data_IF_649372155158
#
_entry.id   IF_649372155158
#
_cell.length_a   1.000
_cell.length_b   1.000
_cell.length_c   1.000
_cell.angle_alpha   90.00
_cell.angle_beta   90.00
_cell.angle_gamma   90.00
#
_symmetry.space_group_name_H-M   'P 1'
#
loop_
_entity.id
_entity.type
_entity.pdbx_description
1 polymer ?
#
# COMPACT_ATOMS: atom_id res chain seq x y z
N UNK A 1 -10.81 45.66 -48.12
CA UNK A 1 -12.02 46.56 -46.35
C UNK A 1 -10.76 45.15 -45.84
N UNK A 2 -9.95 46.30 -44.13
CA UNK A 2 -8.35 46.24 -44.69
C UNK A 2 -8.12 45.75 -42.75
N UNK A 3 -6.45 44.82 -43.23
CA UNK A 3 -5.80 44.91 -42.18
C UNK A 3 -5.32 45.76 -41.29
N UNK A 4 -5.22 45.99 -40.12
CA UNK A 4 -4.82 46.89 -38.51
C UNK A 4 -3.46 46.41 -38.88
N UNK A 5 -2.28 47.66 -39.46
CA UNK A 5 -0.92 47.90 -38.85
C UNK A 5 -0.90 48.58 -37.86
N UNK A 6 -0.50 47.84 -36.77
CA UNK A 6 0.35 48.68 -35.35
C UNK A 6 1.41 49.54 -35.95
N UNK A 7 1.66 51.14 -35.49
CA UNK A 7 2.36 52.06 -35.65
C UNK A 7 3.00 52.28 -34.11
N UNK A 8 3.87 52.41 -33.99
CA UNK A 8 4.45 52.86 -32.74
C UNK A 8 4.76 54.08 -32.76
N UNK A 9 4.24 54.91 -31.33
CA UNK A 9 4.01 56.63 -31.27
C UNK A 9 5.40 56.56 -29.98
N UNK A 10 6.31 57.41 -30.37
CA UNK A 10 7.11 57.64 -29.41
C UNK A 10 6.33 58.97 -28.82
N UNK A 11 6.55 59.41 -27.52
CA UNK A 11 6.20 60.50 -26.77
C UNK A 11 6.90 61.26 -25.64
N UNK A 12 7.75 62.32 -26.83
CA UNK A 12 9.18 62.68 -26.12
C UNK A 12 7.90 63.90 -24.89
N UNK A 13 8.40 63.73 -23.49
CA UNK A 13 7.96 64.97 -22.58
C UNK A 13 8.94 66.35 -22.16
N UNK A 14 8.52 67.28 -22.41
CA UNK A 14 9.24 68.43 -22.06
C UNK A 14 9.62 68.31 -20.35
N UNK A 15 10.88 68.81 -20.08
CA UNK A 15 11.14 69.29 -18.71
C UNK A 15 10.70 70.31 -18.16
N UNK A 16 9.75 70.54 -17.17
CA UNK A 16 9.76 71.47 -16.51
C UNK A 16 9.82 71.55 -15.04
N UNK A 17 11.21 72.35 -14.31
CA UNK A 17 11.61 72.22 -13.19
C UNK A 17 10.57 72.85 -12.03
N UNK A 18 10.52 72.04 -11.02
CA UNK A 18 9.86 71.85 -9.78
C UNK A 18 11.00 71.69 -8.54
N UNK A 19 10.78 72.70 -7.36
CA UNK A 19 11.96 72.97 -6.58
C UNK A 19 12.20 71.84 -5.12
N UNK A 20 13.28 72.14 -5.35
CA UNK A 20 14.33 71.11 -4.44
C UNK A 20 13.51 70.85 -3.15
N UNK A 21 12.82 69.16 -2.78
CA UNK A 21 12.17 69.07 -1.39
C UNK A 21 13.20 68.50 -0.76
N UNK A 22 13.12 68.72 0.57
CA UNK A 22 14.00 68.27 1.47
C UNK A 22 14.77 66.97 1.91
N UNK A 23 15.77 66.42 1.93
CA UNK A 23 16.51 65.33 2.35
C UNK A 23 15.06 64.61 3.09
N UNK A 24 15.01 63.72 3.00
CA UNK A 24 14.55 62.55 4.19
C UNK A 24 15.25 62.27 5.38
N UNK A 25 15.28 62.75 6.39
CA UNK A 25 15.95 62.17 7.34
C UNK A 25 15.85 60.38 7.90
N UNK A 26 17.26 59.64 7.50
CA UNK A 26 17.48 58.83 7.95
C UNK A 26 17.08 58.06 8.82
N UNK A 27 16.06 57.25 8.68
CA UNK A 27 15.53 56.61 9.57
C UNK A 27 16.51 55.82 10.72
N UNK A 28 16.55 56.51 11.78
CA UNK A 28 17.34 55.32 12.97
C UNK A 28 17.05 53.90 13.00
N UNK A 29 17.73 53.15 13.41
CA UNK A 29 17.76 52.32 13.36
C UNK A 29 17.01 51.20 13.92
N UNK A 30 15.55 50.73 13.68
CA UNK A 30 14.99 50.17 14.31
C UNK A 30 15.42 48.75 15.08
N UNK A 31 15.23 49.09 16.68
CA UNK A 31 15.41 48.14 17.64
C UNK A 31 14.51 47.39 17.30
N UNK A 32 15.37 45.70 16.63
CA UNK A 32 14.68 44.54 17.03
C UNK A 32 14.15 44.28 18.15
N UNK A 33 12.98 44.13 18.41
CA UNK A 33 12.17 43.79 19.61
C UNK A 33 12.38 42.08 19.51
N UNK A 34 12.61 41.49 20.76
CA UNK A 34 12.84 39.80 20.65
C UNK A 34 11.36 39.15 20.22
N UNK A 35 11.04 38.49 19.19
CA UNK A 35 10.31 37.89 19.05
C UNK A 35 9.62 36.79 19.78
N UNK A 36 8.56 36.62 20.68
CA UNK A 36 8.26 35.74 21.86
C UNK A 36 8.75 33.87 21.45
N UNK A 37 9.30 33.60 21.87
CA UNK A 37 9.24 32.28 21.87
C UNK A 37 8.45 31.68 22.24
N UNK A 38 7.38 31.06 21.25
CA UNK A 38 6.19 30.58 21.68
C UNK A 38 6.96 28.73 22.12
N UNK A 39 6.62 28.58 23.25
CA UNK A 39 6.56 27.62 24.30
C UNK A 39 6.32 25.96 23.53
N UNK A 40 7.74 25.41 22.80
CA UNK A 40 7.12 23.96 22.28
C UNK A 40 6.43 23.02 23.41
N UNK A 41 5.38 22.34 22.58
CA UNK A 41 4.13 21.96 23.41
C UNK A 41 5.31 20.61 24.13
N UNK A 42 4.31 20.53 25.41
CA UNK A 42 4.69 19.32 26.11
C UNK A 42 4.90 17.98 25.79
N UNK A 43 5.66 17.30 26.08
CA UNK A 43 5.22 15.68 25.59
C UNK A 43 3.64 15.45 26.81
N UNK A 44 3.18 14.95 26.28
CA UNK A 44 2.01 14.15 27.12
C UNK A 44 2.40 12.78 27.76
N UNK A 45 3.08 13.18 28.80
CA UNK A 45 3.10 11.97 29.74
C UNK A 45 3.39 12.62 31.17
N UNK A 46 2.45 12.67 31.88
CA UNK A 46 2.57 12.57 33.31
C UNK A 46 3.73 11.65 33.98
N UNK A 47 5.00 12.54 34.48
CA UNK A 47 5.83 11.78 35.33
C UNK A 47 5.26 11.17 36.41
N UNK A 48 4.53 11.92 36.98
CA UNK A 48 3.66 11.54 38.30
C UNK A 48 2.56 10.49 38.51
N UNK A 49 1.92 9.88 37.69
CA UNK A 49 0.98 9.06 37.63
C UNK A 49 1.71 7.50 38.41
N UNK A 50 1.61 6.97 39.53
CA UNK A 50 1.72 5.84 40.12
C UNK A 50 0.65 5.15 39.88
N UNK A 51 0.64 3.89 39.21
CA UNK A 51 -0.63 2.66 39.07
C UNK A 51 -0.80 2.53 40.27
N UNK A 52 -2.09 2.15 39.94
CA UNK A 52 -2.52 1.72 41.07
C UNK A 52 -2.58 0.45 42.13
N UNK A 53 -1.90 0.76 43.20
CA UNK A 53 -1.02 -0.70 44.39
C UNK A 53 -2.17 -1.42 44.37
N UNK A 54 -1.85 -2.81 43.82
CA UNK A 54 -2.14 -4.40 44.15
C UNK A 54 -3.78 -4.38 43.81
N UNK A 55 -3.63 -4.87 42.41
CA UNK A 55 -4.41 -6.00 42.01
C UNK A 55 -3.30 -6.89 41.76
N UNK A 56 -3.44 -8.33 42.29
CA UNK A 56 -2.83 -9.25 42.18
C UNK A 56 -3.20 -10.17 41.21
N UNK A 57 -3.07 -9.94 39.61
CA UNK A 57 -3.27 -11.14 38.55
C UNK A 57 -2.81 -12.44 39.05
N UNK A 58 -3.91 -13.46 38.76
CA UNK A 58 -3.85 -14.58 38.73
C UNK A 58 -2.23 -15.00 38.15
N UNK A 59 -1.58 -15.57 38.60
CA UNK A 59 -0.02 -16.11 37.21
C UNK A 59 -0.70 -16.43 35.93
N UNK A 60 -0.10 -16.14 35.23
CA UNK A 60 -0.64 -16.98 33.58
C UNK A 60 0.34 -17.88 33.48
N UNK A 61 -0.40 -19.24 33.21
CA UNK A 61 -0.16 -20.43 33.08
C UNK A 61 1.21 -19.97 31.70
N UNK A 62 2.29 -20.15 31.88
CA UNK A 62 2.75 -19.57 30.96
C UNK A 62 2.66 -20.05 29.62
N UNK A 63 2.00 -19.06 28.56
CA UNK A 63 1.60 -19.45 27.31
C UNK A 63 3.16 -19.27 26.68
N UNK A 64 3.47 -20.27 25.54
CA UNK A 64 4.33 -20.08 24.77
C UNK A 64 4.93 -18.49 24.06
N UNK A 65 6.00 -18.40 24.74
CA UNK A 65 6.60 -17.05 24.43
C UNK A 65 6.09 -16.57 23.00
N UNK A 66 4.94 -15.15 22.55
CA UNK A 66 4.66 -14.83 21.67
C UNK A 66 5.93 -14.71 20.99
N UNK A 67 6.16 -15.74 19.33
CA UNK A 67 6.94 -14.94 18.48
C UNK A 67 7.04 -13.54 18.22
N UNK A 68 8.31 -13.45 18.83
CA UNK A 68 8.88 -11.87 18.60
C UNK A 68 8.40 -11.12 17.07
N UNK A 69 8.26 -11.79 16.26
CA UNK A 69 7.63 -11.33 14.67
C UNK A 69 6.26 -12.11 14.34
N UNK A 70 5.17 -12.39 15.87
CA UNK A 70 3.80 -12.37 15.41
C UNK A 70 3.08 -10.78 15.68
N UNK A 71 3.55 -9.99 14.21
CA UNK A 71 3.31 -8.50 14.39
C UNK A 71 1.45 -8.19 13.97
N UNK A 72 0.89 -9.67 13.75
CA UNK A 72 -0.28 -9.63 13.03
C UNK A 72 -1.16 -9.15 14.83
N UNK A 73 -0.94 -9.31 15.65
CA UNK A 73 -1.77 -8.92 16.67
C UNK A 73 -1.87 -7.16 16.68
N UNK A 74 -3.24 -6.91 16.81
CA UNK A 74 -3.24 -5.16 16.91
C UNK A 74 -3.08 -5.02 18.08
N UNK A 75 -2.27 -3.31 18.38
CA UNK A 75 -1.44 -3.00 19.60
C UNK A 75 -3.12 -2.29 20.32
N UNK A 76 -4.09 -2.49 19.87
CA UNK A 76 -5.36 -2.42 20.44
C UNK A 76 -6.35 -3.02 19.97
N UNK A 77 -7.77 -3.55 20.57
CA UNK A 77 -8.82 -3.86 20.32
C UNK A 77 -9.60 -2.91 19.23
N UNK A 78 -10.21 -3.20 18.14
CA UNK A 78 -10.38 -1.67 17.59
C UNK A 78 -11.81 -1.29 18.07
N UNK A 79 -12.53 -1.55 19.06
CA UNK A 79 -13.34 -0.64 20.19
C UNK A 79 -12.80 0.08 20.79
N UNK A 80 -11.69 -0.28 21.62
CA UNK A 80 -10.86 0.27 22.41
C UNK A 80 -9.88 1.20 21.56
N UNK A 81 -9.40 0.74 20.66
CA UNK A 81 -8.92 2.12 19.43
C UNK A 81 -9.69 2.93 19.05
N UNK A 82 -10.97 2.95 18.67
CA UNK A 82 -12.28 3.54 18.27
C UNK A 82 -12.52 4.92 19.65
N UNK A 83 -12.86 4.11 20.67
CA UNK A 83 -12.62 5.01 21.75
C UNK A 83 -11.59 5.57 22.19
N UNK A 84 -10.39 5.45 22.11
CA UNK A 84 -9.58 6.46 22.22
C UNK A 84 -9.19 7.86 21.18
N UNK A 85 -9.73 7.49 20.07
CA UNK A 85 -9.80 8.32 19.19
C UNK A 85 -9.02 8.61 18.10
N UNK A 86 -8.07 6.89 18.43
CA UNK A 86 -6.90 6.99 17.10
C UNK A 86 -7.05 7.43 15.82
N UNK A 87 -8.27 7.56 15.15
CA UNK A 87 -8.74 7.96 13.94
C UNK A 87 -9.75 9.65 14.72
N UNK A 88 -8.97 10.72 14.02
CA UNK A 88 -9.60 11.74 14.60
C UNK A 88 -10.93 12.17 14.01
N UNK A 89 -12.29 11.17 14.39
CA UNK A 89 -13.64 11.58 13.73
C UNK A 89 -13.94 12.91 14.89
N UNK A 90 -13.75 12.44 15.54
CA UNK A 90 -14.08 13.64 16.70
C UNK A 90 -13.72 15.26 16.61
N UNK A 91 -12.30 15.31 16.39
CA UNK A 91 -11.70 16.54 16.54
C UNK A 91 -11.97 17.64 15.01
N UNK A 92 -12.03 16.59 13.99
CA UNK A 92 -12.49 16.85 12.60
C UNK A 92 -14.35 17.26 13.02
N UNK A 93 -15.00 17.29 13.82
CA UNK A 93 -16.28 17.30 13.31
C UNK A 93 -17.25 16.26 13.18
N UNK A 94 -16.67 15.03 12.37
CA UNK A 94 -17.05 14.06 11.64
C UNK A 94 -18.35 13.81 12.03
N UNK A 95 -18.62 13.26 13.36
CA UNK A 95 -19.64 12.54 14.60
C UNK A 95 -20.85 13.30 14.50
N UNK A 96 -20.24 14.96 14.10
CA UNK A 96 -21.58 16.07 14.36
C UNK A 96 -22.02 16.00 13.19
N UNK A 97 -21.34 16.21 11.78
CA UNK A 97 -21.47 16.06 10.17
C UNK A 97 -22.38 14.69 10.20
N UNK A 98 -22.36 13.74 10.20
CA UNK A 98 -22.79 12.79 10.57
C UNK A 98 -24.54 12.59 10.78
N UNK A 99 -24.71 13.44 12.29
CA UNK A 99 -25.50 13.43 12.93
C UNK A 99 -26.64 14.33 12.36
N UNK A 100 -26.24 15.25 11.77
CA UNK A 100 -26.93 16.20 10.94
C UNK A 100 -27.00 15.89 9.25
N UNK A 101 -26.24 15.16 8.85
CA UNK A 101 -26.64 14.57 7.43
C UNK A 101 -26.36 12.74 7.67
N UNK A 102 -27.23 12.11 8.03
CA UNK A 102 -27.16 10.60 8.41
C UNK A 102 -26.93 10.01 7.08
N UNK A 103 -27.25 10.40 5.85
CA UNK A 103 -26.94 9.67 4.72
C UNK A 103 -25.53 10.36 3.77
N UNK A 104 -24.74 11.08 4.35
CA UNK A 104 -23.94 11.88 3.67
C UNK A 104 -22.23 11.38 4.55
N UNK A 105 -22.42 9.75 4.46
CA UNK A 105 -21.28 8.37 5.17
C UNK A 105 -21.06 7.73 3.78
N UNK A 106 -20.39 8.77 3.09
CA UNK A 106 -19.62 8.24 1.59
C UNK A 106 -20.03 7.38 0.26
N UNK A 107 -21.26 6.59 0.80
CA UNK A 107 -22.19 5.81 -0.33
C UNK A 107 -22.04 6.77 -1.44
N UNK A 108 -21.46 6.45 -2.82
CA UNK A 108 -21.94 6.44 -4.12
C UNK A 108 -20.65 7.38 -4.49
N UNK A 109 -19.58 7.52 -3.71
CA UNK A 109 -18.46 7.98 -3.70
C UNK A 109 -17.23 7.22 -4.04
N UNK A 110 -16.17 7.41 -5.65
CA UNK A 110 -15.25 6.36 -5.28
C UNK A 110 -13.89 7.81 -4.65
N UNK A 111 -12.86 7.39 -3.80
CA UNK A 111 -11.40 7.53 -3.55
C UNK A 111 -10.17 7.07 -4.40
N UNK A 112 -9.66 7.60 -5.21
CA UNK A 112 -8.53 6.93 -5.25
C UNK A 112 -7.06 7.55 -4.05
N UNK A 113 -6.56 6.48 -3.73
CA UNK A 113 -5.42 6.58 -3.04
C UNK A 113 -4.31 6.80 -3.84
N UNK A 114 -3.42 7.43 -3.72
CA UNK A 114 -1.84 7.42 -4.12
C UNK A 114 -0.81 7.56 -2.87
N UNK A 115 -0.37 6.39 -2.52
CA UNK A 115 0.72 6.02 -1.67
C UNK A 115 1.45 4.52 -1.68
N UNK A 116 2.05 4.30 -0.48
CA UNK A 116 2.88 3.30 -0.53
C UNK A 116 2.43 1.70 -1.08
N UNK A 117 1.10 1.95 -0.95
CA UNK A 117 0.14 0.19 -1.32
C UNK A 117 -0.99 0.40 -0.69
N UNK A 118 -1.85 -1.05 -0.41
CA UNK A 118 -2.99 -1.22 0.65
C UNK A 118 -2.62 -2.41 0.22
N UNK A 119 -2.66 -2.63 1.77
CA UNK A 119 -2.61 -4.19 1.98
C UNK A 119 -4.66 -4.84 2.16
N UNK A 120 -5.05 -5.57 0.75
CA UNK A 120 -6.79 -6.11 0.97
C UNK A 120 -6.98 -6.83 1.96
N UNK A 121 -5.94 -7.84 2.92
CA UNK A 121 -6.10 -8.29 3.76
C UNK A 121 -6.42 -8.04 5.38
N UNK A 122 -6.58 -6.44 5.22
CA UNK A 122 -6.73 -5.86 6.15
C UNK A 122 -7.83 -5.80 6.96
N UNK A 123 -8.46 -6.40 8.12
CA UNK A 123 -10.18 -5.97 8.37
C UNK A 123 -10.45 -4.63 8.10
N UNK A 124 -11.65 -4.52 7.61
CA UNK A 124 -12.39 -3.39 7.65
C UNK A 124 -12.24 -2.61 6.19
N UNK A 125 -11.11 -3.57 5.12
CA UNK A 125 -11.26 -2.81 4.04
C UNK A 125 -11.95 -3.73 2.81
N UNK A 126 -12.32 -5.19 3.21
CA UNK A 126 -13.02 -5.74 2.55
C UNK A 126 -14.71 -5.18 2.36
N UNK A 127 -15.01 -4.65 2.91
CA UNK A 127 -16.43 -4.46 2.76
C UNK A 127 -17.03 -3.14 3.00
N UNK A 128 -17.98 -2.36 2.72
CA UNK A 128 -18.24 -1.07 3.02
C UNK A 128 -19.47 -1.10 3.73
N UNK A 129 -20.05 -0.32 4.58
CA UNK A 129 -21.53 -0.36 5.33
C UNK A 129 -22.40 -1.21 4.82
N UNK A 130 -22.71 -1.06 3.63
CA UNK A 130 -24.02 -1.60 2.52
C UNK A 130 -23.17 -3.46 2.21
N UNK A 131 -21.85 -3.61 2.46
CA UNK A 131 -21.55 -5.41 2.54
C UNK A 131 -20.78 -5.72 1.00
N UNK A 132 -20.98 -4.57 -0.05
CA UNK A 132 -20.00 -4.35 -1.13
C UNK A 132 -19.20 -4.42 -0.63
N UNK A 133 -17.99 -4.73 -1.92
CA UNK A 133 -16.63 -4.83 -2.13
C UNK A 133 -15.62 -3.47 -1.56
N UNK A 134 -15.04 -2.74 -0.90
CA UNK A 134 -14.83 -1.66 -0.66
C UNK A 134 -13.04 -1.03 -1.18
N UNK A 135 -12.53 -2.05 -1.87
CA UNK A 135 -11.57 -1.85 -2.75
C UNK A 135 -12.22 -2.68 -4.06
N UNK A 136 -11.88 -1.72 -4.79
CA UNK A 136 -12.29 -1.59 -6.64
C UNK A 136 -10.94 -2.08 -7.25
N UNK A 137 -10.24 -1.47 -7.55
CA UNK A 137 -8.64 -2.21 -7.86
C UNK A 137 -7.91 -2.13 -6.57
N UNK A 138 -6.34 -2.48 -7.27
CA UNK A 138 -5.29 -2.67 -6.76
C UNK A 138 -4.26 -2.09 -7.81
N UNK A 139 -3.14 -1.23 -8.07
CA UNK A 139 -2.34 -1.00 -8.66
C UNK A 139 -1.34 -1.14 -8.48
N UNK A 140 0.03 -1.08 -8.91
CA UNK A 140 1.66 -0.95 -8.99
C UNK A 140 1.86 -0.07 -9.93
N UNK A 141 1.89 1.30 -9.74
CA UNK A 141 2.62 2.26 -10.98
C UNK A 141 4.52 2.46 -10.94
N UNK A 142 4.35 2.02 -9.65
CA UNK A 142 6.16 2.20 -9.70
C UNK A 142 7.47 1.02 -10.71
N UNK A 143 6.57 -0.28 -10.81
CA UNK A 143 6.84 -1.41 -11.35
C UNK A 143 8.07 -2.10 -10.17
N UNK A 144 7.79 -1.62 -9.00
CA UNK A 144 8.46 -2.54 -7.98
C UNK A 144 7.84 -3.83 -7.54
N UNK A 145 6.57 -4.36 -7.92
CA UNK A 145 6.03 -5.60 -8.10
C UNK A 145 6.12 -6.24 -9.30
N UNK A 146 6.96 -5.46 -10.21
CA UNK A 146 7.02 -6.54 -11.70
C UNK A 146 7.79 -7.70 -11.76
N UNK A 147 7.22 -8.65 -12.05
CA UNK A 147 7.96 -10.00 -12.47
C UNK A 147 8.14 -10.32 -14.00
N UNK A 148 9.42 -10.48 -14.26
CA UNK A 148 10.07 -10.69 -15.60
C UNK A 148 9.42 -12.23 -15.90
N UNK A 149 8.22 -11.55 -16.41
CA UNK A 149 8.35 -13.59 -17.50
C UNK A 149 9.01 -14.25 -18.54
N UNK A 150 9.53 -15.58 -18.21
CA UNK A 150 10.01 -15.69 -19.72
C UNK A 150 9.13 -17.07 -19.65
N UNK A 151 9.23 -17.60 -21.31
CA UNK A 151 8.33 -19.07 -22.17
C UNK A 151 8.82 -20.28 -21.03
N UNK A 152 8.23 -20.97 -20.38
CA UNK A 152 8.86 -22.53 -19.72
C UNK A 152 8.29 -23.64 -20.62
N UNK A 153 8.68 -24.70 -20.45
CA UNK A 153 8.09 -26.05 -20.95
C UNK A 153 8.21 -27.35 -19.82
N UNK A 154 6.91 -27.59 -19.49
CA UNK A 154 6.58 -28.51 -18.48
C UNK A 154 7.03 -29.98 -19.01
N UNK A 155 8.37 -30.68 -17.62
CA UNK A 155 8.35 -32.08 -18.19
C UNK A 155 7.71 -33.01 -17.49
N UNK A 156 6.21 -33.79 -18.27
CA UNK A 156 5.70 -34.24 -17.66
C UNK A 156 4.86 -33.65 -16.35
N UNK A 157 4.46 -34.40 -14.88
CA UNK A 157 3.61 -33.30 -14.19
C UNK A 157 4.37 -32.20 -13.45
N UNK A 158 5.59 -31.63 -13.38
CA UNK A 158 7.01 -30.82 -13.25
C UNK A 158 7.55 -29.75 -14.29
N UNK A 159 8.06 -28.56 -13.95
CA UNK A 159 8.48 -27.76 -14.10
C UNK A 159 9.85 -27.04 -13.72
N UNK A 160 10.84 -27.10 -14.36
CA UNK A 160 11.96 -25.99 -13.49
C UNK A 160 11.82 -24.51 -14.32
N UNK A 161 11.82 -23.59 -12.84
CA UNK A 161 12.15 -22.11 -12.77
C UNK A 161 12.91 -22.21 -11.88
N UNK A 162 13.85 -21.21 -12.62
CA UNK A 162 15.12 -20.76 -12.32
C UNK A 162 15.82 -21.77 -11.09
N UNK A 163 16.05 -23.25 -11.42
CA UNK A 163 16.84 -23.83 -11.28
C UNK A 163 15.91 -24.47 -9.83
N UNK A 164 14.96 -24.37 -9.72
CA UNK A 164 14.31 -24.76 -8.92
C UNK A 164 12.84 -25.91 -9.28
N UNK A 165 13.15 -27.12 -9.46
CA UNK A 165 12.00 -28.30 -9.36
C UNK A 165 10.43 -27.80 -8.88
N UNK A 166 9.23 -27.60 -9.64
CA UNK A 166 8.06 -27.93 -8.86
C UNK A 166 7.45 -29.07 -9.55
N UNK A 167 6.20 -29.64 -8.57
CA UNK A 167 5.82 -30.62 -8.99
C UNK A 167 4.06 -29.95 -9.27
N UNK A 168 3.41 -31.31 -9.74
CA UNK A 168 2.14 -31.02 -9.65
C UNK A 168 1.75 -29.78 -10.65
N UNK A 169 2.32 -30.03 -11.76
CA UNK A 169 2.15 -29.33 -12.96
C UNK A 169 0.62 -29.29 -13.67
N UNK A 170 0.02 -30.73 -13.13
CA UNK A 170 -1.41 -31.06 -14.07
C UNK A 170 -2.23 -29.74 -13.63
N UNK A 171 -2.25 -29.03 -12.17
CA UNK A 171 -2.70 -27.71 -11.33
C UNK A 171 -2.59 -27.00 -12.61
N UNK A 172 -1.63 -26.20 -13.20
CA UNK A 172 -1.55 -25.42 -14.43
C UNK A 172 -2.36 -26.08 -15.62
N UNK A 173 -2.06 -27.48 -16.06
CA UNK A 173 -2.68 -27.76 -17.41
C UNK A 173 -3.82 -27.87 -17.05
N UNK A 174 -5.00 -27.89 -15.74
CA UNK A 174 -6.53 -28.45 -15.71
C UNK A 174 -6.98 -26.72 -16.38
N UNK A 175 -6.22 -25.75 -16.58
CA UNK A 175 -6.57 -24.37 -17.05
C UNK A 175 -6.19 -23.98 -18.32
N UNK A 176 -4.83 -24.78 -19.00
CA UNK A 176 -5.03 -24.57 -20.04
C UNK A 176 -3.70 -25.78 -20.26
N UNK A 177 -4.54 -26.29 -21.36
CA UNK A 177 -3.40 -28.05 -21.08
C UNK A 177 -2.79 -27.76 -23.02
N UNK A 178 -2.24 -26.57 -23.59
CA UNK A 178 -1.21 -26.88 -24.64
C UNK A 178 -0.81 -25.53 -24.40
N UNK A 179 -1.15 -24.16 -23.10
CA UNK A 179 -0.14 -23.54 -23.41
C UNK A 179 -0.89 -22.02 -23.93
N UNK A 180 -0.02 -21.05 -23.86
CA UNK A 180 1.22 -20.96 -23.86
C UNK A 180 1.53 -20.90 -21.78
N UNK A 181 2.55 -21.29 -21.12
CA UNK A 181 3.12 -21.24 -19.81
C UNK A 181 4.28 -20.28 -19.60
N UNK A 182 4.39 -19.44 -19.02
CA UNK A 182 5.44 -18.23 -18.20
C UNK A 182 5.42 -18.74 -17.09
N UNK A 183 6.70 -18.78 -16.78
CA UNK A 183 7.30 -18.07 -15.48
C UNK A 183 7.98 -17.17 -14.63
N UNK A 184 8.50 -16.77 -13.93
CA UNK A 184 9.15 -15.86 -13.02
C UNK A 184 9.70 -16.14 -11.82
N UNK A 185 10.18 -15.09 -11.43
CA UNK A 185 10.53 -14.96 -9.72
C UNK A 185 11.04 -13.49 -9.26
N UNK A 186 10.06 -13.42 -8.07
CA UNK A 186 10.14 -12.67 -7.62
C UNK A 186 11.43 -12.25 -6.34
N UNK A 187 11.98 -11.65 -6.37
CA UNK A 187 13.21 -11.67 -4.91
C UNK A 187 12.31 -10.49 -3.74
N UNK A 188 12.97 -10.83 -2.47
CA UNK A 188 12.75 -10.55 -1.25
C UNK A 188 12.99 -8.91 -0.99
N UNK A 189 14.85 -9.27 -1.20
CA UNK A 189 15.87 -8.01 -0.91
C UNK A 189 15.58 -7.12 -1.46
N UNK A 190 15.11 -6.59 -2.85
CA UNK A 190 14.80 -5.23 -3.01
C UNK A 190 13.71 -4.98 -2.82
N UNK A 191 12.52 -5.87 -1.97
CA UNK A 191 11.18 -4.85 -1.99
C UNK A 191 11.09 -4.03 -0.47
N UNK A 192 11.73 -4.02 0.24
CA UNK A 192 12.09 -3.37 0.99
C UNK A 192 13.37 -4.03 2.65
N UNK A 193 13.17 -3.34 3.76
CA UNK A 193 14.29 -4.07 4.84
C UNK A 193 13.63 -4.46 5.20
N UNK A 194 14.06 -5.91 5.91
CA UNK A 194 13.51 -6.89 6.50
C UNK A 194 12.99 -6.35 7.82
N UNK A 195 12.06 -7.10 8.75
CA UNK A 195 11.59 -8.18 8.07
C UNK A 195 10.10 -7.74 7.13
N UNK A 196 10.03 -6.40 6.81
CA UNK A 196 9.07 -6.30 5.44
C UNK A 196 9.01 -6.96 4.48
N UNK A 197 10.24 -7.31 3.90
CA UNK A 197 10.73 -7.72 2.95
C UNK A 197 10.55 -9.29 2.81
N UNK A 198 10.20 -9.72 3.48
CA UNK A 198 10.11 -11.42 4.12
C UNK A 198 8.82 -11.73 3.81
N UNK A 199 8.59 -12.02 2.10
CA UNK A 199 6.94 -12.38 2.36
C UNK A 199 6.88 -13.59 2.45
N UNK A 200 7.04 -14.27 2.03
CA UNK A 200 7.13 -15.88 2.77
C UNK A 200 7.42 -15.87 4.16
N UNK A 201 7.73 -15.15 4.91
CA UNK A 201 7.89 -15.36 6.35
C UNK A 201 9.04 -16.54 6.99
N UNK A 202 9.92 -16.87 6.21
CA UNK A 202 11.01 -17.41 6.75
C UNK A 202 11.82 -17.03 7.42
N UNK A 203 11.81 -15.67 7.99
CA UNK A 203 13.25 -15.23 8.41
C UNK A 203 14.02 -14.65 7.81
N UNK A 204 14.29 -14.89 6.61
CA UNK A 204 15.13 -14.15 5.63
C UNK A 204 14.82 -13.40 4.30
N UNK A 205 15.53 -12.79 3.64
CA UNK A 205 15.37 -11.97 2.12
C UNK A 205 16.23 -12.04 1.47
N UNK A 206 16.83 -13.01 1.42
CA UNK A 206 18.20 -13.24 0.31
C UNK A 206 17.38 -14.19 -0.67
N UNK A 207 16.17 -14.45 -0.64
CA UNK A 207 15.97 -15.63 -1.44
C UNK A 207 14.66 -14.91 -1.91
N UNK A 208 14.19 -16.01 -3.02
CA UNK A 208 13.22 -15.33 -3.97
C UNK A 208 11.94 -16.59 -4.04
N UNK A 209 11.09 -16.31 -4.53
CA UNK A 209 9.73 -17.31 -5.07
C UNK A 209 9.43 -17.46 -6.24
N UNK A 210 9.04 -18.54 -6.62
CA UNK A 210 8.70 -18.87 -7.83
C UNK A 210 6.68 -18.92 -8.29
N UNK A 211 6.65 -18.42 -9.21
CA UNK A 211 5.58 -18.11 -10.01
C UNK A 211 5.35 -18.82 -11.72
N UNK A 212 3.94 -19.68 -11.91
CA UNK A 212 3.74 -19.70 -13.10
C UNK A 212 2.29 -19.02 -13.23
N UNK A 213 2.33 -18.61 -14.57
CA UNK A 213 1.08 -17.84 -15.11
C UNK A 213 1.16 -19.08 -16.54
N UNK A 214 -0.53 -19.02 -16.75
CA UNK A 214 -1.21 -19.10 -18.15
C UNK A 214 -2.52 -19.07 -18.71
N UNK A 215 -2.28 -19.09 -19.53
CA UNK A 215 -4.07 -18.26 -19.85
C UNK A 215 -4.95 -19.22 -19.88
N UNK A 216 -5.96 -18.57 -19.11
CA UNK A 216 -7.54 -19.57 -18.79
C UNK A 216 -8.49 -19.15 -19.82
N UNK A 217 -9.49 -19.45 -19.38
CA UNK A 217 -10.65 -19.22 -20.34
C UNK A 217 -11.03 -17.73 -20.39
N UNK A 218 -10.99 -17.08 -19.44
CA UNK A 218 -11.52 -15.54 -18.58
C UNK A 218 -10.28 -14.73 -18.87
N UNK A 219 -9.08 -14.95 -18.72
CA UNK A 219 -7.98 -14.38 -18.63
C UNK A 219 -6.51 -15.29 -18.38
N UNK A 220 -5.00 -14.26 -18.06
CA UNK A 220 -4.33 -14.61 -17.32
C UNK A 220 -4.63 -15.01 -15.81
N UNK A 221 -3.97 -16.04 -15.52
CA UNK A 221 -3.83 -16.65 -14.12
C UNK A 221 -2.50 -17.12 -13.81
N UNK A 222 -2.08 -17.38 -12.55
CA UNK A 222 -1.02 -16.97 -11.32
C UNK A 222 -1.22 -18.11 -10.90
N UNK A 223 -0.30 -19.35 -10.64
CA UNK A 223 0.13 -20.20 -9.45
C UNK A 223 1.18 -19.82 -8.77
N UNK A 224 1.26 -20.07 -7.30
CA UNK A 224 2.88 -19.67 -7.23
C UNK A 224 2.86 -20.67 -5.87
N UNK A 225 3.92 -21.31 -5.73
CA UNK A 225 4.00 -22.45 -4.54
C UNK A 225 3.76 -21.35 -2.56
N UNK A 226 2.52 -21.59 -2.81
CA UNK A 226 2.31 -20.38 -1.65
C UNK A 226 2.82 -20.82 -0.31
N UNK A 227 2.87 -22.46 -0.15
CA UNK A 227 3.38 -22.76 0.92
C UNK A 227 4.40 -23.96 1.10
N UNK A 228 5.51 -23.17 0.10
CA UNK A 228 6.81 -23.78 -0.03
C UNK A 228 7.41 -25.16 -0.01
N UNK A 229 6.08 -26.09 -0.35
CA UNK A 229 6.62 -27.47 -0.77
C UNK A 229 6.93 -27.79 -1.83
N UNK A 230 7.31 -26.94 -2.90
CA UNK A 230 7.70 -27.22 -4.73
C UNK A 230 6.84 -27.76 -4.83
N UNK A 231 5.24 -27.42 -4.58
CA UNK A 231 3.83 -28.05 -5.74
C UNK A 231 3.10 -27.30 -6.20
N UNK A 232 2.66 -27.53 -7.46
CA UNK A 232 1.72 -26.26 -7.50
C UNK A 232 -0.19 -27.01 -7.68
N UNK A 233 -0.05 -28.51 -6.83
CA UNK A 233 -1.16 -29.72 -7.07
C UNK A 233 -2.17 -28.91 -6.20
N UNK A 234 -1.55 -27.86 -4.98
CA UNK A 234 -2.91 -27.39 -4.09
C UNK A 234 -2.70 -26.41 -3.97
N UNK A 235 -2.28 -25.30 -5.32
CA UNK A 235 -2.60 -24.01 -5.86
C UNK A 235 -3.83 -23.42 -5.95
N UNK A 236 -3.90 -22.16 -5.16
CA UNK A 236 -4.82 -21.70 -5.99
C UNK A 236 -4.65 -20.48 -7.06
N UNK A 237 -5.67 -20.66 -8.36
CA UNK A 237 -5.47 -19.84 -9.15
C UNK A 237 -5.51 -18.32 -8.86
N UNK A 238 -4.75 -17.46 -9.18
CA UNK A 238 -4.92 -16.00 -8.76
C UNK A 238 -4.84 -14.97 -10.54
N UNK A 239 -5.93 -14.17 -10.81
CA UNK A 239 -6.42 -13.84 -11.81
C UNK A 239 -5.95 -12.08 -11.54
N UNK A 240 -6.09 -11.44 -12.37
CA UNK A 240 -5.92 -9.83 -11.92
C UNK A 240 -7.16 -9.63 -11.43
N UNK A 241 -6.47 -8.48 -10.63
CA UNK A 241 -7.57 -7.98 -9.31
C UNK A 241 -8.74 -7.53 -9.60
N UNK A 242 -8.70 -6.60 -10.75
CA UNK A 242 -9.85 -5.82 -10.99
C UNK A 242 -10.72 -6.99 -11.62
N UNK A 243 -11.12 -7.82 -12.35
CA UNK A 243 -11.71 -9.29 -12.69
C UNK A 243 -11.86 -10.12 -11.17
N UNK A 244 -11.09 -10.91 -10.80
CA UNK A 244 -11.65 -11.61 -9.42
C UNK A 244 -11.55 -11.13 -7.99
N UNK A 245 -10.74 -9.92 -8.09
CA UNK A 245 -10.45 -9.37 -6.53
C UNK A 245 -9.65 -10.95 -5.71
N UNK A 246 -9.65 -11.47 -6.03
CA UNK A 246 -8.75 -12.93 -5.70
C UNK A 246 -7.09 -12.60 -5.17
N UNK A 247 -6.58 -12.67 -3.68
CA UNK A 247 -5.50 -12.29 -3.03
C UNK A 247 -4.62 -13.67 -2.90
N UNK A 248 -3.34 -13.64 -2.83
CA UNK A 248 -2.74 -14.62 -2.18
C UNK A 248 -1.64 -14.02 -1.51
N UNK A 249 -0.94 -14.70 -0.69
CA UNK A 249 0.65 -14.94 0.26
C UNK A 249 1.23 -15.87 0.56
N UNK A 250 2.52 -15.76 0.66
CA UNK A 250 3.41 -16.45 1.07
C UNK A 250 3.29 -16.84 2.45
N UNK A 251 2.91 -18.32 2.76
CA UNK A 251 3.28 -18.70 4.50
C UNK A 251 3.29 -20.07 4.65
N UNK A 252 4.49 -20.55 5.17
CA UNK A 252 4.84 -22.20 5.81
C UNK A 252 3.29 -22.65 5.72
N UNK A 253 3.36 -24.02 5.40
CA UNK A 253 1.90 -24.59 5.71
C UNK A 253 1.18 -24.56 7.04
N UNK A 254 -0.07 -24.21 7.10
CA UNK A 254 -0.95 -24.04 8.57
C UNK A 254 -0.27 -22.23 9.29
N UNK A 255 0.53 -21.57 8.53
CA UNK A 255 0.61 -20.08 9.06
C UNK A 255 -0.23 -19.48 8.09
N UNK A 256 -0.73 -18.27 8.42
CA UNK A 256 -1.02 -17.34 7.85
C UNK A 256 -0.24 -16.38 7.14
N UNK A 257 -0.61 -16.17 5.85
CA UNK A 257 0.59 -15.17 5.07
C UNK A 257 0.78 -13.75 5.85
N UNK A 258 1.94 -12.97 5.77
CA UNK A 258 2.29 -11.88 6.58
C UNK A 258 1.98 -10.59 5.95
N UNK A 259 1.76 -11.10 4.59
CA UNK A 259 1.62 -9.90 3.82
C UNK A 259 0.20 -10.25 2.55
N UNK A 260 -0.72 -9.43 1.96
CA UNK A 260 -1.69 -9.75 1.20
C UNK A 260 -1.37 -9.48 -0.33
N UNK A 261 -1.14 -9.98 -1.26
CA UNK A 261 -0.70 -9.77 -2.25
C UNK A 261 -1.83 -9.78 -3.39
N UNK A 262 -2.11 -9.19 -4.63
CA UNK A 262 -2.75 -9.04 -5.79
C UNK A 262 -1.74 -8.81 -6.80
N UNK A 263 -2.03 -9.49 -7.51
CA UNK A 263 -1.61 -9.81 -9.31
C UNK A 263 -2.28 -8.92 -9.98
N UNK A 264 -2.08 -8.13 -11.15
CA UNK A 264 -2.32 -7.61 -12.22
C UNK A 264 -1.59 -8.05 -13.36
N UNK A 265 -2.34 -8.28 -14.45
CA UNK A 265 -1.97 -8.59 -15.88
C UNK A 265 -2.20 -7.38 -17.02
N UNK A 266 -1.53 -8.00 -17.92
CA UNK A 266 -1.48 -6.97 -19.40
C UNK A 266 -0.69 -7.67 -20.30
N UNK A 267 -0.82 -7.00 -21.09
CA UNK A 267 -0.08 -8.30 -22.66
C UNK A 267 -1.94 -8.28 -23.42
N UNK A 268 -2.89 -8.41 -23.08
CA UNK A 268 -3.84 -8.82 -23.86
C UNK A 268 -3.60 -10.00 -24.35
N UNK A 269 -3.87 -10.23 -26.05
CA UNK A 269 -3.68 -11.46 -26.30
C UNK A 269 -2.34 -11.99 -26.94
N UNK A 270 -1.26 -11.03 -26.55
CA UNK A 270 0.31 -11.50 -26.53
C UNK A 270 0.79 -11.86 -25.49
N UNK A 271 1.83 -12.01 -25.20
CA UNK A 271 3.06 -12.24 -23.84
C UNK A 271 2.53 -11.53 -22.52
N UNK A 272 2.24 -12.25 -21.35
CA UNK A 272 1.30 -11.34 -20.39
C UNK A 272 2.68 -10.46 -19.84
N UNK A 273 2.33 -9.26 -19.06
CA UNK A 273 2.86 -8.56 -18.20
C UNK A 273 2.26 -8.91 -16.67
N UNK A 274 3.30 -9.24 -15.60
CA UNK A 274 2.72 -9.50 -14.13
C UNK A 274 3.09 -8.11 -13.68
N UNK A 275 2.54 -7.47 -12.43
CA UNK A 275 2.80 -6.85 -11.18
C UNK A 275 1.85 -7.54 -10.66
N UNK A 276 2.87 -7.49 -9.25
CA UNK A 276 2.49 -7.74 -8.21
C UNK A 276 2.03 -7.01 -7.36
N UNK A 277 1.00 -6.71 -5.76
CA UNK A 277 0.55 -5.22 -5.36
C UNK A 277 0.64 -5.78 -4.14
N UNK A 278 1.82 -5.13 -3.54
CA UNK A 278 1.73 -5.27 -2.18
C UNK A 278 1.91 -4.12 -1.16
N UNK A 279 1.69 -4.17 0.02
CA UNK A 279 2.38 -3.01 0.75
C UNK A 279 3.71 -3.36 2.29
N UNK A 280 5.06 -3.45 2.13
CA UNK A 280 5.50 -3.11 2.70
C UNK A 280 5.81 -1.97 3.71
N UNK A 281 4.98 -1.07 3.27
CA UNK A 281 5.39 0.29 4.37
C UNK A 281 4.74 0.46 5.18
N UNK A 282 3.21 0.19 4.84
CA UNK A 282 1.64 -0.04 5.87
C UNK A 282 1.19 1.48 5.33
N UNK A 283 1.65 2.73 5.16
CA UNK A 283 1.10 4.01 5.27
C UNK A 283 0.19 4.14 4.84
N UNK A 284 -0.23 3.68 3.11
CA UNK A 284 -1.55 3.68 2.97
C UNK A 284 -2.44 2.65 3.11
N UNK A 285 -2.11 1.76 3.78
CA UNK A 285 -3.33 0.98 4.30
C UNK A 285 -3.39 2.00 5.49
N UNK A 286 -3.38 2.66 6.14
CA UNK A 286 -3.81 3.40 7.17
C UNK A 286 -4.51 4.72 6.71
N UNK A 287 -4.66 5.32 5.68
CA UNK A 287 -4.78 6.27 4.50
C UNK A 287 -6.18 6.05 4.22
#
# INVERSE_FOLDING_TARGET
MPSPRMTLAALAFALACAPKQPEPKQPEPEKKEPTPELPLPKPNIDPGRLPPKNERLPPSAALPEPDPYDTLQPVAPPDAAFAHGWMPLASTGVNDFLQSHPTFDGRGVLIGILDTGIDPGIPGLSQTSTGTPKLLDLRDFSDEGAVPLRRITPTGDSVDVAGRKLRGFGRVTAFNNQGPYYAGIIAELPLGPPPASDLNGNGTVDDSLVLVVTRASDGWVLFADTDGDRSLAGERPVHDYLQARETFGWAAKGRTPRITIAANFSGGTGEPTLGLVFDTFGHGSHV
#
